data_IF_883534204838
#
_entry.id   IF_883534204838
#
_cell.length_a   1.000
_cell.length_b   1.000
_cell.length_c   1.000
_cell.angle_alpha   90.00
_cell.angle_beta   90.00
_cell.angle_gamma   90.00
#
_symmetry.space_group_name_H-M   'P 1'
#
loop_
_entity.id
_entity.type
_entity.pdbx_description
1 polymer ?
#
# COMPACT_ATOMS: atom_id res chain seq x y z
N UNK A 1 16.14 1.09 -15.08
CA UNK A 1 16.45 0.62 -16.42
C UNK A 1 15.51 -0.04 -16.65
N UNK A 2 14.96 -1.06 -16.10
CA UNK A 2 14.23 -1.18 -17.26
C UNK A 2 12.49 -1.01 -17.37
N UNK A 3 12.18 0.41 -16.56
CA UNK A 3 10.96 1.18 -16.78
C UNK A 3 11.43 1.89 -18.18
N UNK A 4 12.45 2.45 -18.38
CA UNK A 4 13.32 3.40 -19.73
C UNK A 4 12.96 1.85 -20.61
N UNK A 5 13.53 0.90 -20.78
CA UNK A 5 13.68 -0.18 -21.86
C UNK A 5 12.01 -0.47 -22.45
N UNK A 6 11.54 -0.51 -21.06
CA UNK A 6 9.87 -1.00 -21.36
C UNK A 6 9.13 0.56 -22.28
N UNK A 7 9.39 1.45 -22.14
CA UNK A 7 8.92 2.69 -22.66
C UNK A 7 9.45 3.37 -23.93
N UNK A 8 11.34 3.46 -24.21
CA UNK A 8 11.43 3.40 -25.43
C UNK A 8 11.11 2.24 -26.20
N UNK A 9 11.10 1.34 -26.03
CA UNK A 9 10.59 0.39 -26.96
C UNK A 9 9.09 -0.07 -26.51
N UNK A 10 8.12 0.78 -26.73
CA UNK A 10 6.99 0.25 -26.66
C UNK A 10 6.18 0.21 -27.45
N UNK A 11 6.14 0.86 -28.92
CA UNK A 11 5.92 0.64 -30.18
C UNK A 11 6.63 -1.17 -30.75
N UNK A 12 7.49 -1.30 -30.49
CA UNK A 12 8.00 -2.48 -30.94
C UNK A 12 7.80 -3.43 -29.85
N UNK A 13 7.44 -3.42 -28.73
CA UNK A 13 6.69 -4.37 -27.67
C UNK A 13 5.43 -4.97 -28.28
N UNK A 14 4.78 -3.88 -28.37
CA UNK A 14 3.28 -3.96 -28.54
C UNK A 14 3.20 -4.51 -29.82
N UNK A 15 3.64 -4.77 -30.89
CA UNK A 15 3.92 -5.16 -32.44
C UNK A 15 4.26 -6.43 -32.31
N UNK A 16 4.65 -7.21 -31.30
CA UNK A 16 5.04 -8.75 -30.71
C UNK A 16 3.90 -9.57 -30.52
N UNK A 17 4.03 -10.60 -31.14
CA UNK A 17 2.83 -11.78 -30.77
C UNK A 17 2.26 -11.42 -29.26
N UNK A 18 3.82 -12.08 -28.31
CA UNK A 18 3.38 -11.78 -26.62
C UNK A 18 3.35 -10.11 -26.48
N UNK A 19 3.79 -9.12 -27.24
CA UNK A 19 3.58 -7.84 -26.51
C UNK A 19 3.08 -7.37 -25.48
N UNK A 20 1.52 -7.18 -25.20
CA UNK A 20 0.40 -6.84 -24.32
C UNK A 20 1.47 -7.62 -23.29
N UNK A 21 1.37 -9.36 -23.22
CA UNK A 21 0.99 -9.78 -22.26
C UNK A 21 2.52 -9.58 -21.18
N UNK A 22 4.19 -9.07 -22.01
CA UNK A 22 4.83 -8.84 -21.84
C UNK A 22 4.74 -7.55 -20.97
N UNK A 23 4.06 -6.52 -21.07
CA UNK A 23 3.83 -5.33 -20.78
C UNK A 23 3.35 -5.17 -19.13
N UNK A 24 1.65 -6.37 -19.39
CA UNK A 24 0.81 -6.08 -18.30
C UNK A 24 1.84 -7.35 -17.43
N UNK A 25 2.84 -8.37 -17.62
CA UNK A 25 3.84 -8.70 -16.79
C UNK A 25 4.55 -7.66 -16.05
N UNK A 26 5.16 -7.12 -17.19
CA UNK A 26 5.86 -5.69 -16.48
C UNK A 26 5.21 -4.73 -15.52
N UNK A 27 3.91 -4.11 -15.39
CA UNK A 27 3.20 -2.95 -14.70
C UNK A 27 2.27 -4.11 -13.57
N UNK A 28 2.38 -5.24 -13.81
CA UNK A 28 1.73 -6.51 -12.28
C UNK A 28 3.60 -6.55 -11.65
N UNK A 29 4.15 -6.47 -12.04
CA UNK A 29 5.60 -6.62 -11.04
C UNK A 29 6.12 -5.20 -10.33
N UNK A 30 5.83 -4.02 -11.68
CA UNK A 30 5.63 -2.68 -10.98
C UNK A 30 5.02 -2.10 -10.17
N UNK A 31 3.59 -2.74 -10.00
CA UNK A 31 2.89 -2.28 -8.81
C UNK A 31 3.45 -2.48 -7.46
N UNK A 32 3.71 -3.63 -7.40
CA UNK A 32 4.12 -4.21 -6.05
C UNK A 32 5.60 -3.22 -5.42
N UNK A 33 6.49 -3.06 -6.39
CA UNK A 33 7.60 -2.42 -6.38
C UNK A 33 7.26 -0.90 -5.84
N UNK A 34 6.16 -0.14 -6.45
CA UNK A 34 5.90 0.99 -5.99
C UNK A 34 5.10 1.15 -4.63
N UNK A 35 4.34 -0.28 -4.30
CA UNK A 35 3.46 -0.15 -2.88
C UNK A 35 5.01 -0.50 -1.77
N UNK A 36 5.69 -1.39 -2.63
CA UNK A 36 6.98 -1.70 -1.33
C UNK A 36 7.23 -0.09 -0.72
N UNK A 37 7.81 -0.57 0.27
CA UNK A 37 7.70 0.44 1.31
C UNK A 37 9.03 1.28 1.34
N UNK A 38 9.24 1.75 0.15
CA UNK A 38 10.21 3.00 0.60
C UNK A 38 10.05 4.15 0.41
N UNK A 39 10.56 4.98 1.87
CA UNK A 39 10.12 6.17 2.35
C UNK A 39 9.89 7.30 0.95
N UNK A 40 10.96 6.91 0.18
CA UNK A 40 11.65 8.24 -0.98
C UNK A 40 10.74 7.64 -1.78
N UNK A 41 9.92 6.55 -2.36
CA UNK A 41 9.13 6.18 -3.70
C UNK A 41 8.15 6.99 -3.30
N UNK A 42 7.38 7.36 -2.10
CA UNK A 42 6.08 7.87 -1.46
C UNK A 42 6.51 9.25 -2.59
N UNK A 43 7.36 9.84 -2.52
CA UNK A 43 8.18 11.36 -2.35
C UNK A 43 8.85 11.33 -3.48
N UNK A 44 9.00 11.03 -4.84
CA UNK A 44 9.41 10.80 -5.50
C UNK A 44 8.88 12.17 -6.81
N UNK A 45 9.81 12.46 -7.59
CA UNK A 45 9.33 13.37 -8.96
C UNK A 45 8.29 12.79 -9.57
N UNK A 46 6.95 13.56 -9.96
CA UNK A 46 5.66 13.11 -11.02
C UNK A 46 7.11 12.83 -12.02
N UNK A 47 6.84 11.36 -12.66
CA UNK A 47 7.94 11.40 -13.38
C UNK A 47 6.89 11.62 -14.99
N UNK A 48 7.69 12.24 -15.79
CA UNK A 48 7.29 11.68 -17.00
C UNK A 48 6.68 10.42 -18.09
N UNK A 49 7.82 9.46 -16.88
CA UNK A 49 7.48 8.01 -17.21
C UNK A 49 5.55 7.67 -16.67
N UNK A 50 5.40 8.46 -16.03
CA UNK A 50 4.21 8.13 -15.08
C UNK A 50 3.12 8.39 -16.43
N UNK A 51 2.98 9.09 -17.11
CA UNK A 51 2.06 9.34 -18.29
C UNK A 51 1.97 8.53 -19.15
N UNK A 52 3.26 8.33 -19.76
CA UNK A 52 3.36 6.75 -20.52
C UNK A 52 2.58 5.71 -20.32
N UNK A 53 3.48 5.30 -18.69
CA UNK A 53 2.91 4.10 -18.26
C UNK A 53 1.55 4.24 -18.01
N UNK A 54 0.62 5.46 -18.00
CA UNK A 54 -1.48 5.34 -17.61
C UNK A 54 -1.07 4.92 -19.16
N UNK A 55 -0.70 5.61 -20.22
CA UNK A 55 -0.95 5.12 -21.69
C UNK A 55 -0.82 3.70 -21.98
N UNK A 56 -0.10 3.06 -21.51
CA UNK A 56 0.76 1.93 -21.51
C UNK A 56 -0.82 0.80 -21.22
N UNK A 57 -1.03 1.46 -19.94
CA UNK A 57 -2.02 1.05 -18.93
C UNK A 57 -3.40 0.55 -19.47
N UNK A 58 -3.83 2.00 -20.63
CA UNK A 58 -5.10 2.05 -20.95
C UNK A 58 -4.83 0.56 -22.16
N UNK A 59 -4.02 0.53 -23.03
CA UNK A 59 -3.72 0.00 -23.91
C UNK A 59 -3.72 -1.68 -23.82
N UNK A 60 -3.07 -1.68 -22.32
CA UNK A 60 -2.68 -3.52 -22.49
C UNK A 60 -3.64 -4.09 -21.40
N UNK A 61 -4.06 -3.50 -20.12
CA UNK A 61 -4.88 -3.77 -18.99
C UNK A 61 -5.99 -4.90 -19.44
N UNK A 62 -6.79 -5.47 -18.50
CA UNK A 62 -7.98 -5.73 -18.45
C UNK A 62 -8.20 -5.27 -17.05
N UNK A 63 -10.02 -5.60 -17.00
CA UNK A 63 -10.94 -5.16 -16.62
C UNK A 63 -10.22 -5.23 -14.69
N UNK A 64 -10.36 -6.31 -14.72
CA UNK A 64 -9.58 -7.08 -13.28
C UNK A 64 -7.79 -6.30 -12.76
N UNK A 65 -7.16 -6.16 -13.98
CA UNK A 65 -5.66 -5.42 -13.58
C UNK A 65 -6.07 -4.01 -13.15
N UNK A 66 -7.07 -3.28 -13.79
CA UNK A 66 -7.08 -1.49 -13.60
C UNK A 66 -7.18 -1.72 -11.89
N UNK A 67 -8.52 -2.87 -11.81
CA UNK A 67 -8.35 -2.31 -10.04
C UNK A 67 -7.58 -2.34 -9.18
N UNK A 68 -6.03 -3.30 -9.37
CA UNK A 68 -4.97 -3.34 -8.68
C UNK A 68 -4.58 -2.30 -9.33
N UNK A 69 -4.03 -1.84 -10.15
CA UNK A 69 -3.18 -0.18 -10.34
C UNK A 69 -3.91 0.89 -9.60
N UNK A 70 -5.49 0.71 -10.02
CA UNK A 70 -6.15 1.80 -8.98
C UNK A 70 -6.05 1.87 -7.32
N UNK A 71 -5.72 0.79 -6.97
CA UNK A 71 -5.99 0.57 -6.05
C UNK A 71 -4.24 0.78 -5.13
N UNK A 72 -3.53 0.37 -5.85
CA UNK A 72 -2.09 0.64 -5.76
C UNK A 72 -2.02 2.16 -5.84
N UNK A 73 -2.44 2.98 -6.82
CA UNK A 73 -2.14 4.40 -7.07
C UNK A 73 -2.55 4.75 -6.26
N UNK A 74 -3.98 4.87 -5.53
CA UNK A 74 -4.59 5.30 -4.84
C UNK A 74 -4.13 5.43 -3.19
N UNK A 75 -3.79 3.61 -3.24
CA UNK A 75 -2.95 3.63 -1.05
C UNK A 75 -1.70 4.19 -1.75
N UNK A 76 -1.27 4.73 -2.83
CA UNK A 76 0.28 5.95 -2.90
C UNK A 76 0.06 6.99 -2.79
N UNK A 77 -1.21 7.73 -3.24
CA UNK A 77 -1.84 9.07 -3.08
C UNK A 77 -1.70 9.27 -1.81
N UNK A 78 -2.77 8.53 -0.99
CA UNK A 78 -3.05 8.59 0.31
C UNK A 78 -2.53 8.50 1.44
N UNK A 79 -1.34 7.72 1.15
CA UNK A 79 -0.03 7.86 1.97
C UNK A 79 1.22 9.13 1.89
N UNK A 80 1.11 9.41 0.75
CA UNK A 80 1.63 10.76 0.42
C UNK A 80 0.79 12.15 1.21
N UNK A 81 -0.46 12.17 1.12
CA UNK A 81 -1.19 13.16 1.31
C UNK A 81 -1.05 13.17 3.43
N UNK A 82 -0.99 11.83 3.61
CA UNK A 82 -1.48 11.72 5.06
C UNK A 82 0.14 12.30 6.05
N UNK A 83 1.40 11.31 5.27
CA UNK A 83 3.03 11.32 5.26
C UNK A 83 3.01 13.05 5.48
N UNK A 84 2.80 13.91 4.61
CA UNK A 84 2.95 15.42 4.44
C UNK A 84 2.69 15.88 5.43
N UNK A 85 1.39 15.41 6.06
CA UNK A 85 0.80 15.91 6.79
C UNK A 85 1.78 15.46 8.42
N UNK A 86 2.04 14.63 8.55
CA UNK A 86 2.96 14.26 9.30
C UNK A 86 3.86 15.08 10.01
N UNK A 87 4.87 15.11 8.43
CA UNK A 87 6.44 15.28 8.62
C UNK A 87 6.18 17.49 8.12
N UNK A 88 5.53 17.85 7.31
CA UNK A 88 5.17 19.95 7.45
C UNK A 88 5.30 20.54 8.29
N UNK A 89 4.94 19.69 9.68
CA UNK A 89 4.80 20.97 11.11
C UNK A 89 3.72 21.81 10.70
N UNK A 90 4.04 23.21 10.88
CA UNK A 90 3.06 24.06 10.98
C UNK A 90 3.42 24.76 9.52
N UNK A 91 4.47 24.99 8.85
CA UNK A 91 4.06 25.32 7.80
C UNK A 91 4.04 24.19 6.77
N UNK A 92 2.92 23.57 6.78
CA UNK A 92 2.33 22.54 5.76
C UNK A 92 2.79 22.17 3.98
N UNK A 93 3.69 22.96 3.66
CA UNK A 93 4.34 22.51 2.55
C UNK A 93 5.00 21.47 2.00
N UNK A 94 4.03 21.13 0.91
CA UNK A 94 5.20 19.46 0.12
C UNK A 94 6.20 19.48 0.20
N UNK A 95 7.01 20.52 -0.14
CA UNK A 95 8.40 20.72 -0.06
C UNK A 95 9.23 20.60 1.47
N UNK A 96 8.66 21.19 2.17
CA UNK A 96 9.59 21.33 3.80
C UNK A 96 9.01 20.09 4.01
N UNK A 97 8.39 19.18 3.97
CA UNK A 97 7.70 17.75 4.64
C UNK A 97 9.00 16.86 3.37
N UNK A 98 9.07 16.97 2.38
CA UNK A 98 10.28 16.06 2.10
C UNK A 98 11.93 16.52 2.14
N UNK A 99 11.97 17.70 2.58
CA UNK A 99 13.57 18.18 2.62
C UNK A 99 13.62 17.28 3.93
N UNK A 100 12.42 17.26 4.83
CA UNK A 100 13.10 16.61 6.76
C UNK A 100 13.14 14.94 6.26
N UNK A 101 12.16 14.37 5.29
CA UNK A 101 12.65 12.79 4.94
C UNK A 101 13.38 12.80 4.48
N UNK A 102 14.03 13.51 3.36
CA UNK A 102 15.40 13.51 3.07
C UNK A 102 16.30 13.36 3.77
N UNK A 103 16.18 14.57 4.84
CA UNK A 103 16.90 14.77 6.41
C UNK A 103 17.15 13.53 6.93
N UNK A 104 15.69 13.12 7.35
CA UNK A 104 15.63 11.90 7.81
C UNK A 104 16.47 10.33 7.92
N UNK A 105 15.79 10.24 6.32
CA UNK A 105 16.61 8.91 5.82
C UNK A 105 18.27 9.21 5.54
N UNK A 106 18.69 10.24 4.96
CA UNK A 106 20.31 10.78 5.03
C UNK A 106 20.81 9.92 6.56
N UNK A 107 20.39 10.29 7.79
CA UNK A 107 20.70 9.91 8.89
C UNK A 107 20.48 8.03 8.90
N UNK A 108 19.43 7.50 8.71
CA UNK A 108 19.10 6.08 8.89
C UNK A 108 20.35 5.60 7.83
N UNK A 109 20.20 5.97 6.93
CA UNK A 109 21.09 5.37 6.11
C UNK A 109 23.04 6.11 5.71
N UNK A 110 23.05 6.53 7.12
CA UNK A 110 24.72 7.10 7.74
C UNK A 110 25.16 7.88 6.49
N UNK A 111 24.78 8.36 5.47
CA UNK A 111 25.28 9.16 4.11
C UNK A 111 25.80 10.38 4.78
N UNK A 112 27.13 10.44 5.46
CA UNK A 112 27.88 11.83 5.82
C UNK A 112 26.77 12.52 4.50
N UNK A 113 26.33 13.96 4.83
CA UNK A 113 25.75 14.61 4.04
C UNK A 113 27.03 15.06 3.58
N UNK A 114 27.40 14.66 1.99
CA UNK A 114 28.39 15.17 1.36
C UNK A 114 28.26 16.52 1.03
N UNK A 115 28.74 17.65 1.47
CA UNK A 115 29.39 18.85 1.22
C UNK A 115 28.26 19.13 -0.17
N UNK A 116 28.61 18.57 -1.14
CA UNK A 116 27.95 18.29 -2.00
C UNK A 116 25.75 18.16 -2.26
N UNK A 117 25.75 19.25 -1.24
CA UNK A 117 24.32 19.74 -1.35
C UNK A 117 25.15 20.28 -2.97
N UNK A 118 24.12 19.50 -3.97
CA UNK A 118 23.57 19.67 -5.37
C UNK A 118 22.88 20.77 -5.24
N UNK A 119 23.06 21.80 -4.77
CA UNK A 119 21.36 23.04 -4.76
C UNK A 119 21.17 22.42 -6.68
N UNK A 120 20.30 21.10 -6.95
CA UNK A 120 19.29 21.25 -8.02
C UNK A 120 18.86 22.37 -7.46
N UNK A 121 18.87 23.73 -7.61
CA UNK A 121 17.85 24.45 -7.51
C UNK A 121 16.90 24.50 -9.24
N UNK A 122 16.97 24.00 -9.76
CA UNK A 122 16.26 23.28 -10.97
C UNK A 122 15.20 22.41 -10.47
N UNK A 123 14.29 22.67 -10.05
CA UNK A 123 13.46 21.23 -9.85
C UNK A 123 12.16 21.51 -9.13
N UNK A 124 11.45 22.67 -8.39
CA UNK A 124 10.35 23.32 -7.72
C UNK A 124 9.20 22.43 -8.39
N UNK A 125 9.35 22.75 -9.68
CA UNK A 125 8.10 22.28 -11.00
C UNK A 125 7.42 20.98 -10.93
N UNK A 126 8.15 20.11 -10.46
CA UNK A 126 7.39 18.48 -10.69
C UNK A 126 7.22 17.56 -9.54
N UNK A 127 6.10 18.38 -8.67
CA UNK A 127 5.54 17.93 -7.39
C UNK A 127 4.35 18.15 -6.89
N UNK A 128 3.51 17.53 -6.81
CA UNK A 128 1.85 17.31 -6.60
C UNK A 128 2.05 18.14 -5.19
N UNK A 129 1.36 19.40 -5.25
CA UNK A 129 0.35 20.00 -3.91
C UNK A 129 -0.36 18.70 -3.25
N UNK A 130 -1.12 19.21 -2.07
CA UNK A 130 -2.28 18.04 -1.55
C UNK A 130 -3.26 18.15 -2.38
N UNK A 131 -3.97 19.22 -3.00
CA UNK A 131 -5.19 19.68 -3.70
C UNK A 131 -4.43 18.70 -5.01
N UNK A 132 -3.21 19.01 -5.42
CA UNK A 132 -3.38 17.97 -6.93
C UNK A 132 -3.70 16.61 -6.42
N UNK A 133 -3.04 15.89 -5.62
CA UNK A 133 -2.81 14.71 -5.35
C UNK A 133 -4.36 14.00 -5.02
N UNK A 134 -5.16 15.43 -4.41
CA UNK A 134 -6.50 14.87 -4.28
C UNK A 134 -7.39 14.96 -5.74
N UNK A 135 -7.15 15.76 -6.58
CA UNK A 135 -7.61 15.92 -8.21
C UNK A 135 -7.41 14.14 -8.96
N UNK A 136 -5.97 13.68 -8.45
CA UNK A 136 -5.19 12.75 -8.97
C UNK A 136 -6.33 11.68 -8.26
N UNK A 137 -7.01 11.48 -7.46
CA UNK A 137 -7.47 10.67 -6.18
C UNK A 137 -8.77 10.76 -7.15
N UNK A 138 -9.63 11.49 -7.42
CA UNK A 138 -10.61 11.84 -7.74
C UNK A 138 -11.14 10.91 -9.03
N UNK A 139 -9.78 11.46 -9.94
CA UNK A 139 -9.91 10.93 -11.21
C UNK A 139 -9.67 9.04 -11.30
N UNK A 140 -9.39 8.79 -10.37
CA UNK A 140 -9.03 7.53 -9.87
C UNK A 140 -9.93 6.80 -9.73
N UNK A 141 -10.80 7.54 -8.83
CA UNK A 141 -12.20 7.02 -8.18
C UNK A 141 -13.32 7.60 -9.38
N UNK A 142 -13.36 8.18 -10.51
CA UNK A 142 -14.11 8.39 -11.86
C UNK A 142 -13.82 7.06 -12.80
N UNK A 143 -12.39 6.76 -12.72
CA UNK A 143 -12.05 5.24 -13.46
C UNK A 143 -12.77 4.41 -12.84
N UNK A 144 -12.62 4.09 -11.32
CA UNK A 144 -13.41 3.02 -10.84
C UNK A 144 -14.71 2.86 -11.39
N UNK A 145 -15.67 4.23 -11.15
CA UNK A 145 -17.05 4.21 -10.95
C UNK A 145 -17.92 3.83 -12.56
N UNK A 146 -16.94 4.29 -13.41
CA UNK A 146 -17.05 3.72 -14.70
C UNK A 146 -16.86 2.54 -15.19
N UNK A 147 -16.19 1.73 -14.26
CA UNK A 147 -15.73 0.28 -14.69
C UNK A 147 -16.66 -1.10 -14.61
N UNK A 148 -16.44 -1.90 -15.28
CA UNK A 148 -17.60 -2.73 -15.30
C UNK A 148 -17.40 -3.56 -13.49
N UNK A 149 -18.05 -3.98 -13.15
CA UNK A 149 -18.74 -4.25 -11.67
C UNK A 149 -18.22 -5.85 -11.91
N UNK A 150 -17.31 -6.43 -11.08
CA UNK A 150 -16.59 -7.96 -11.00
C UNK A 150 -17.84 -8.72 -11.16
N UNK A 151 -18.05 -9.83 -11.70
CA UNK A 151 -18.81 -11.08 -11.29
C UNK A 151 -19.31 -11.55 -10.78
N UNK A 152 -18.11 -11.42 -9.86
CA UNK A 152 -17.87 -12.42 -8.47
C UNK A 152 -18.62 -11.15 -7.04
N UNK A 153 -18.98 -10.15 -7.39
CA UNK A 153 -19.53 -8.93 -6.14
C UNK A 153 -21.31 -9.89 -6.05
N UNK A 154 -21.48 -9.82 -4.62
CA UNK A 154 -22.91 -10.54 -4.21
C UNK A 154 -23.55 -9.53 -4.93
N UNK A 155 -25.12 -10.07 -5.25
CA UNK A 155 -26.11 -9.32 -5.77
C UNK A 155 -26.92 -8.50 -4.16
N UNK A 156 -26.68 -9.15 -3.32
CA UNK A 156 -27.39 -8.58 -2.10
C UNK A 156 -26.01 -7.91 -1.12
N UNK A 157 -24.73 -7.08 -2.00
CA UNK A 157 -24.13 -6.44 -1.05
C UNK A 157 -24.51 -5.06 -1.58
N UNK A 158 -24.48 -4.31 -0.11
CA UNK A 158 -24.98 -2.83 -0.54
C UNK A 158 -24.09 -1.73 0.15
N UNK A 159 -23.52 -1.40 -0.36
CA UNK A 159 -22.03 -0.81 0.21
C UNK A 159 -22.42 0.97 1.04
N UNK A 160 -23.81 0.99 1.16
CA UNK A 160 -24.56 1.76 2.31
C UNK A 160 -24.55 1.27 3.36
N UNK A 161 -24.92 -0.06 3.56
CA UNK A 161 -24.70 -0.71 4.88
C UNK A 161 -23.74 -1.60 5.53
N UNK A 162 -23.18 -0.59 6.87
CA UNK A 162 -21.96 -0.66 7.16
C UNK A 162 -22.19 -2.42 8.10
N UNK A 163 -21.19 -3.08 8.53
CA UNK A 163 -21.21 -4.61 8.95
C UNK A 163 -21.20 -4.33 10.18
N UNK A 164 -21.75 -4.99 11.26
CA UNK A 164 -21.81 -5.06 12.79
C UNK A 164 -20.36 -4.84 13.59
N UNK A 165 -20.22 -4.40 14.64
CA UNK A 165 -18.86 -4.37 14.69
C UNK A 165 -18.93 -5.61 15.51
N UNK A 166 -17.78 -6.20 15.58
CA UNK A 166 -17.41 -7.47 15.62
C UNK A 166 -17.86 -8.64 14.99
N UNK A 167 -18.50 -8.53 13.61
CA UNK A 167 -19.14 -9.62 12.79
C UNK A 167 -17.77 -10.13 12.29
N UNK A 168 -17.76 -11.51 12.41
CA UNK A 168 -16.84 -12.36 11.76
C UNK A 168 -16.86 -12.55 10.44
N UNK A 169 -16.17 -12.49 9.92
CA UNK A 169 -16.01 -12.82 8.34
C UNK A 169 -16.33 -14.25 7.74
N UNK A 170 -17.78 -14.19 7.24
CA UNK A 170 -18.50 -15.29 6.69
C UNK A 170 -17.15 -15.52 5.25
N UNK A 171 -16.49 -16.97 5.02
CA UNK A 171 -15.51 -17.14 3.62
C UNK A 171 -16.42 -17.05 2.50
N UNK A 172 -16.30 -16.05 1.57
CA UNK A 172 -16.53 -15.96 0.34
C UNK A 172 -15.95 -16.83 -0.72
N UNK A 173 -16.51 -17.85 -1.36
CA UNK A 173 -15.71 -18.94 -1.82
C UNK A 173 -15.96 -18.37 -3.47
N UNK A 174 -15.38 -18.51 -4.55
CA UNK A 174 -14.87 -18.02 -5.66
C UNK A 174 -14.97 -19.24 -6.75
N UNK A 175 -15.75 -19.18 -7.42
CA UNK A 175 -15.46 -20.26 -8.75
C UNK A 175 -13.70 -20.44 -9.09
N UNK A 176 -13.07 -19.30 -8.83
CA UNK A 176 -11.28 -19.58 -8.82
C UNK A 176 -10.61 -18.35 -8.67
N UNK A 177 -9.67 -18.55 -8.47
CA UNK A 177 -8.32 -17.42 -7.96
C UNK A 177 -8.66 -16.06 -8.34
N UNK A 178 -8.80 -16.00 -9.66
CA UNK A 178 -8.66 -15.05 -10.38
C UNK A 178 -10.00 -13.62 -9.73
N UNK A 179 -11.01 -14.88 -10.36
CA UNK A 179 -11.93 -13.67 -9.85
C UNK A 179 -12.19 -13.50 -8.36
N UNK A 180 -11.85 -14.13 -7.42
CA UNK A 180 -11.57 -13.99 -6.05
C UNK A 180 -10.39 -12.46 -5.87
N UNK A 181 -9.51 -12.49 -6.86
CA UNK A 181 -8.60 -11.38 -6.46
C UNK A 181 -8.94 -10.23 -7.04
N UNK A 182 -9.93 -10.23 -8.34
CA UNK A 182 -10.32 -8.99 -9.15
C UNK A 182 -11.12 -8.67 -8.04
N UNK A 183 -11.97 -9.32 -7.58
CA UNK A 183 -13.18 -9.08 -6.78
C UNK A 183 -12.26 -7.71 -4.87
N UNK A 184 -11.24 -8.56 -4.75
CA UNK A 184 -10.30 -7.88 -3.93
C UNK A 184 -9.56 -6.91 -3.72
N UNK A 185 -9.21 -6.99 -5.58
CA UNK A 185 -8.53 -5.22 -6.02
C UNK A 185 -9.60 -4.56 -6.18
N UNK A 186 -10.69 -4.61 -6.43
CA UNK A 186 -12.12 -3.96 -6.33
C UNK A 186 -12.51 -3.16 -5.56
N UNK A 187 -12.66 -3.95 -4.21
CA UNK A 187 -12.99 -3.53 -2.87
C UNK A 187 -12.15 -2.90 -2.30
N UNK A 188 -11.09 -3.22 -2.35
CA UNK A 188 -9.17 -2.22 -2.31
C UNK A 188 -9.17 -0.94 -2.99
N UNK A 189 -9.78 -1.02 -3.91
CA UNK A 189 -10.37 -0.05 -5.02
C UNK A 189 -11.41 1.12 -4.35
N UNK A 190 -12.04 0.91 -4.24
CA UNK A 190 -13.53 1.34 -3.23
C UNK A 190 -12.94 2.65 -2.04
N UNK A 191 -11.67 1.40 -1.17
CA UNK A 191 -12.08 1.76 0.25
C UNK A 191 -10.55 2.77 0.05
N UNK A 192 -9.22 2.38 -0.85
CA UNK A 192 -8.54 3.59 -1.42
C UNK A 192 -8.21 4.75 -1.95
N UNK A 193 -9.92 4.80 -2.63
CA UNK A 193 -10.22 6.03 -3.39
C UNK A 193 -11.48 6.90 -2.58
N UNK A 194 -11.02 6.15 -1.59
CA UNK A 194 -11.97 6.90 -0.79
C UNK A 194 -11.44 8.89 0.24
N UNK A 195 -11.58 9.82 -0.47
CA UNK A 195 -11.17 11.14 -0.03
C UNK A 195 -11.82 11.44 0.92
N UNK A 196 -13.48 11.29 1.42
CA UNK A 196 -13.53 11.50 2.54
C UNK A 196 -13.31 11.17 3.67
N UNK A 197 -12.98 9.82 3.78
CA UNK A 197 -12.20 8.72 4.82
C UNK A 197 -10.49 9.27 4.86
N UNK A 198 -9.97 9.67 3.79
CA UNK A 198 -8.29 9.83 3.13
C UNK A 198 -8.42 11.64 4.78
N UNK A 199 -9.58 12.21 3.98
CA UNK A 199 -9.60 14.11 4.80
C UNK A 199 -9.59 13.96 5.63
N UNK A 200 -10.71 13.21 6.31
CA UNK A 200 -11.06 12.81 8.02
C UNK A 200 -9.84 12.03 9.19
N UNK A 201 -9.05 11.20 8.16
CA UNK A 201 -8.19 10.18 8.93
C UNK A 201 -7.11 11.18 9.21
N UNK A 202 -6.66 12.41 8.31
CA UNK A 202 -5.75 13.29 9.03
C UNK A 202 -5.79 14.03 9.28
N UNK A 203 -7.65 14.74 9.99
CA UNK A 203 -8.03 15.46 10.78
C UNK A 203 -7.71 15.12 12.43
N UNK A 204 -7.36 15.92 13.47
CA UNK A 204 -7.32 15.82 14.38
C UNK A 204 -8.35 15.38 15.43
N UNK A 205 -10.04 15.55 14.49
CA UNK A 205 -11.30 15.19 15.04
C UNK A 205 -11.90 14.00 14.70
N UNK A 206 -10.68 12.76 13.96
CA UNK A 206 -11.18 11.75 13.29
C UNK A 206 -11.27 11.05 15.00
N UNK A 207 -12.33 10.33 14.00
CA UNK A 207 -12.77 8.97 15.24
C UNK A 207 -13.13 7.94 14.13
N UNK A 208 -12.44 6.60 15.14
CA UNK A 208 -12.51 5.66 14.42
C UNK A 208 -13.87 5.54 14.33
N UNK A 209 -14.32 4.45 13.13
CA UNK A 209 -15.98 4.46 13.18
C UNK A 209 -16.05 3.02 13.87
N UNK A 210 -17.25 2.88 14.92
CA UNK A 210 -17.48 1.61 15.34
C UNK A 210 -17.49 0.48 14.78
N UNK A 211 -18.32 0.91 13.21
CA UNK A 211 -19.59 -0.24 12.14
C UNK A 211 -17.81 -0.48 11.54
N UNK A 212 -17.71 -1.32 10.73
CA UNK A 212 -16.86 -1.73 9.80
C UNK A 212 -17.35 -1.66 8.51
N UNK A 213 -16.21 -1.11 7.68
CA UNK A 213 -16.43 -0.29 6.47
C UNK A 213 -17.08 -1.90 5.44
N UNK A 214 -18.30 -1.81 4.67
CA UNK A 214 -18.68 -2.71 3.80
C UNK A 214 -17.56 -3.07 3.11
N UNK A 215 -16.69 -2.17 2.24
CA UNK A 215 -15.53 -3.00 1.58
C UNK A 215 -15.00 -4.11 2.23
N UNK A 216 -14.38 -3.02 2.98
CA UNK A 216 -13.05 -4.11 3.94
C UNK A 216 -13.93 -5.48 4.63
N UNK A 217 -15.44 -5.31 5.08
CA UNK A 217 -15.73 -6.79 5.39
C UNK A 217 -16.02 -7.58 4.16
N UNK A 218 -16.41 -7.35 2.77
CA UNK A 218 -16.23 -8.15 1.60
C UNK A 218 -15.00 -8.20 1.11
N UNK A 219 -14.09 -7.66 1.30
CA UNK A 219 -12.79 -7.62 1.18
C UNK A 219 -11.85 -9.08 2.03
N UNK A 220 -12.24 -9.03 3.52
CA UNK A 220 -12.24 -9.97 4.97
C UNK A 220 -13.02 -11.62 4.50
N UNK A 221 -14.23 -11.66 3.92
CA UNK A 221 -14.82 -12.77 3.32
C UNK A 221 -14.03 -13.55 2.54
N UNK A 222 -13.77 -12.76 1.08
CA UNK A 222 -12.80 -13.17 0.12
C UNK A 222 -11.17 -13.80 0.77
N UNK A 223 -10.54 -13.51 1.62
CA UNK A 223 -9.98 -13.28 2.02
C UNK A 223 -10.11 -14.51 3.03
N UNK A 224 -11.07 -14.78 3.41
CA UNK A 224 -11.21 -15.64 4.18
C UNK A 224 -11.80 -17.24 3.69
N UNK A 225 -12.15 -17.01 2.02
CA UNK A 225 -12.65 -18.41 1.23
C UNK A 225 -11.47 -18.54 0.26
N UNK A 226 -10.17 -18.07 0.55
CA UNK A 226 -9.28 -18.23 -0.17
C UNK A 226 -8.70 -19.41 0.15
N UNK A 227 -7.94 -20.53 -0.80
CA UNK A 227 -7.05 -21.47 -0.30
C UNK A 227 -5.81 -20.87 -0.17
N UNK A 228 -4.69 -20.83 0.88
CA UNK A 228 -3.80 -20.11 1.09
C UNK A 228 -2.35 -20.87 0.18
N UNK A 229 -2.56 -22.21 -0.14
CA UNK A 229 -1.71 -22.65 -0.48
C UNK A 229 -1.68 -22.16 -2.08
N UNK A 230 -3.00 -22.49 -3.02
CA UNK A 230 -3.21 -21.55 -4.13
C UNK A 230 -2.38 -19.68 -4.00
N UNK A 231 -3.00 -19.70 -2.92
CA UNK A 231 -2.38 -17.93 -2.99
C UNK A 231 -1.25 -17.79 -3.32
N UNK A 232 -0.51 -18.47 -2.56
CA UNK A 232 1.24 -18.52 -2.24
C UNK A 232 1.69 -18.24 -3.52
N UNK A 233 1.29 -19.66 -4.41
CA UNK A 233 1.84 -20.34 -5.17
C UNK A 233 1.74 -19.01 -7.03
N UNK A 234 0.25 -18.36 -6.59
CA UNK A 234 -0.35 -17.47 -7.55
C UNK A 234 0.15 -16.11 -7.74
N UNK A 235 0.08 -15.42 -6.38
CA UNK A 235 0.49 -14.35 -6.04
C UNK A 235 1.90 -13.52 -6.22
N UNK A 236 3.01 -14.54 -6.30
CA UNK A 236 4.44 -14.53 -7.20
C UNK A 236 4.66 -13.66 -7.50
N UNK A 237 3.93 -13.36 -8.70
CA UNK A 237 3.59 -12.52 -9.75
C UNK A 237 2.57 -10.87 -10.31
N UNK A 238 2.27 -10.92 -8.42
CA UNK A 238 0.89 -10.26 -8.70
C UNK A 238 1.00 -9.23 -7.00
N UNK A 239 -0.04 -8.63 -7.18
CA UNK A 239 -0.14 -8.39 -5.82
C UNK A 239 -0.99 -9.18 -5.24
N UNK A 240 -0.60 -9.75 -3.86
CA UNK A 240 -1.28 -10.77 -2.97
C UNK A 240 -2.30 -9.76 -2.24
N UNK A 241 -3.24 -11.08 -1.73
CA UNK A 241 -4.40 -10.61 -1.03
C UNK A 241 -4.14 -9.99 0.59
N UNK A 242 -3.32 -10.10 1.11
CA UNK A 242 -2.60 -10.08 2.51
C UNK A 242 -2.27 -8.30 2.67
N UNK A 243 -1.72 -8.06 1.25
CA UNK A 243 -1.65 -6.68 0.59
C UNK A 243 -2.84 -5.68 0.35
N UNK A 244 -3.74 -6.61 -0.10
CA UNK A 244 -4.57 -5.55 -0.12
C UNK A 244 -6.00 -5.25 1.37
N UNK A 245 -5.57 -6.23 2.02
CA UNK A 245 -6.04 -6.00 3.41
C UNK A 245 -5.99 -5.22 4.37
N UNK A 246 -3.74 -5.55 3.99
CA UNK A 246 -3.61 -4.60 5.18
C UNK A 246 -3.38 -3.20 4.85
N UNK A 247 -3.66 -2.85 3.32
CA UNK A 247 -3.51 -1.27 2.91
C UNK A 247 -5.33 -1.07 3.41
N UNK A 248 -6.25 -1.88 3.06
CA UNK A 248 -7.46 -1.50 3.21
C UNK A 248 -7.77 -1.07 4.85
N UNK A 249 -7.24 -2.24 6.07
CA UNK A 249 -7.40 -2.31 7.25
C UNK A 249 -6.64 -1.14 8.05
N UNK A 250 -5.57 -0.76 7.14
CA UNK A 250 -4.42 0.35 7.77
C UNK A 250 -5.28 1.88 7.68
N UNK A 251 -5.35 1.68 6.43
CA UNK A 251 -6.22 3.97 5.86
C UNK A 251 -7.78 3.27 6.80
N UNK A 252 -8.77 2.08 7.31
CA UNK A 252 -9.57 2.48 8.06
C UNK A 252 -9.46 2.29 9.51
N UNK A 253 -8.05 2.15 9.73
CA UNK A 253 -8.02 1.94 11.15
C UNK A 253 -8.72 0.55 11.96
N UNK A 254 -8.93 -0.54 11.03
CA UNK A 254 -9.37 -1.80 11.85
C UNK A 254 -8.61 -2.53 12.35
N UNK A 255 -8.75 -2.32 13.69
CA UNK A 255 -8.02 -3.43 14.76
C UNK A 255 -8.68 -4.94 14.06
N UNK A 256 -10.05 -5.08 14.06
CA UNK A 256 -10.04 -6.57 14.00
C UNK A 256 -10.14 -6.94 12.39
N UNK A 257 -9.72 -6.37 11.83
CA UNK A 257 -9.31 -6.95 10.34
C UNK A 257 -7.70 -7.16 10.05
N UNK A 258 -7.09 -6.07 11.16
CA UNK A 258 -5.08 -6.44 11.64
C UNK A 258 -5.24 -7.42 12.44
N UNK A 259 -6.40 -8.42 12.91
CA UNK A 259 -6.08 -9.45 13.94
C UNK A 259 -6.52 -10.60 13.06
N UNK A 260 -7.34 -10.38 11.96
CA UNK A 260 -7.83 -11.37 11.26
C UNK A 260 -7.01 -11.52 10.07
N UNK A 261 -5.78 -10.75 9.22
CA UNK A 261 -4.49 -10.23 8.75
C UNK A 261 -3.76 -11.38 9.40
N UNK A 262 -3.27 -11.46 10.92
CA UNK A 262 -1.90 -12.02 11.14
C UNK A 262 -2.44 -13.62 10.88
N UNK A 263 -3.88 -14.01 11.59
CA UNK A 263 -4.20 -15.68 11.05
C UNK A 263 -4.09 -15.62 9.81
N UNK A 264 -4.39 -14.93 9.09
CA UNK A 264 -3.91 -14.88 7.46
C UNK A 264 -2.91 -15.11 7.07
N UNK A 265 -1.50 -14.45 7.37
CA UNK A 265 -0.39 -14.57 7.47
C UNK A 265 0.30 -15.72 8.16
N UNK A 266 -0.28 -16.16 8.94
CA UNK A 266 0.01 -17.80 9.55
C UNK A 266 -0.95 -18.81 8.85
N UNK A 267 -1.79 -18.74 8.87
CA UNK A 267 -2.34 -19.77 7.50
C UNK A 267 -1.14 -19.98 6.05
N UNK A 268 -0.77 -18.58 5.61
CA UNK A 268 -0.50 -19.12 4.09
C UNK A 268 1.45 -19.16 4.70
N UNK A 269 2.04 -19.53 5.91
CA UNK A 269 3.05 -20.10 6.33
C UNK A 269 2.88 -21.02 6.18
N UNK A 270 1.83 -21.00 7.20
CA UNK A 270 2.01 -22.77 7.39
C UNK A 270 1.37 -23.66 6.30
N UNK A 271 0.74 -23.14 5.19
CA UNK A 271 0.72 -24.06 3.53
C UNK A 271 1.97 -23.41 3.23
N UNK A 272 3.28 -23.66 3.69
CA UNK A 272 4.78 -23.78 2.79
C UNK A 272 4.67 -21.97 2.39
N UNK A 273 4.03 -20.93 2.09
CA UNK A 273 4.10 -19.70 1.45
C UNK A 273 5.59 -18.81 2.23
N UNK A 274 6.36 -18.27 1.48
CA UNK A 274 7.13 -17.24 2.03
C UNK A 274 7.20 -15.61 1.55
N UNK A 275 6.12 -15.72 0.48
CA UNK A 275 6.31 -13.99 0.49
C UNK A 275 4.62 -14.08 -0.26
N UNK A 276 4.05 -12.87 -0.14
CA UNK A 276 2.84 -12.54 -0.81
C UNK A 276 2.82 -12.13 -2.11
N UNK A 277 4.18 -11.24 -2.27
CA UNK A 277 4.07 -11.18 -3.92
C UNK A 277 5.62 -11.53 -4.52
N UNK A 278 6.35 -10.58 -5.37
CA UNK A 278 7.35 -11.13 -5.74
C UNK A 278 8.48 -10.45 -4.75
N UNK A 279 8.02 -9.87 -4.11
CA UNK A 279 9.44 -8.56 -3.20
C UNK A 279 8.71 -8.77 -1.54
N UNK A 280 7.65 -9.36 -1.43
CA UNK A 280 7.20 -9.11 0.15
C UNK A 280 7.33 -10.00 0.70
N UNK A 281 8.61 -10.51 1.40
CA UNK A 281 8.24 -11.66 3.24
C UNK A 281 7.01 -11.55 3.82
N UNK A 282 6.48 -13.00 4.15
CA UNK A 282 5.08 -13.10 4.70
C UNK A 282 5.88 -12.77 5.76
N UNK A 283 6.75 -13.25 6.79
CA UNK A 283 6.93 -13.27 8.06
C UNK A 283 7.38 -11.60 8.37
N UNK A 284 8.14 -10.51 7.17
CA UNK A 284 8.29 -9.22 7.55
C UNK A 284 6.55 -8.50 7.85
N UNK A 285 6.01 -9.07 6.84
CA UNK A 285 4.58 -8.13 6.87
C UNK A 285 3.86 -8.78 8.17
N UNK A 286 4.06 -10.02 8.77
CA UNK A 286 3.43 -10.36 9.73
C UNK A 286 4.15 -9.68 11.36
N UNK A 287 5.45 -9.21 11.29
CA UNK A 287 5.99 -7.90 11.94
C UNK A 287 5.40 -7.11 11.61
N UNK A 288 5.41 -6.29 10.79
CA UNK A 288 4.44 -4.80 10.53
C UNK A 288 3.09 -4.91 11.05
N UNK A 289 2.64 -6.08 10.32
CA UNK A 289 1.08 -6.07 10.89
C UNK A 289 1.04 -5.84 12.95
N UNK A 290 1.43 -6.81 13.32
CA UNK A 290 1.81 -6.66 14.78
C UNK A 290 2.00 -5.59 15.12
N UNK A 291 3.25 -5.12 14.77
CA UNK A 291 3.55 -3.89 15.56
C UNK A 291 2.30 -2.74 15.18
N UNK A 292 1.53 -2.44 14.00
CA UNK A 292 0.70 -1.59 13.71
C UNK A 292 -0.18 -2.07 14.54
N UNK A 293 -0.94 -3.38 15.23
CA UNK A 293 -1.87 -3.76 15.93
C UNK A 293 -1.65 -3.09 17.55
N UNK A 294 -0.19 -3.32 17.71
CA UNK A 294 0.39 -2.45 18.76
C UNK A 294 0.23 -1.21 19.14
N UNK A 295 0.47 -0.14 18.05
CA UNK A 295 0.13 1.11 17.78
C UNK A 295 -1.11 1.54 17.93
N UNK A 296 -1.85 0.47 17.24
CA UNK A 296 -3.36 0.98 17.52
C UNK A 296 -3.90 0.75 18.58
N UNK A 297 -3.72 -0.14 19.55
CA UNK A 297 -3.67 -0.49 20.55
C UNK A 297 -3.77 0.11 21.58
N UNK A 298 -2.31 1.45 21.35
CA UNK A 298 -1.93 2.16 22.79
C UNK A 298 -3.24 3.82 22.23
N UNK A 299 -4.18 3.20 20.88
CA UNK A 299 -4.88 4.48 20.94
C UNK A 299 -4.33 5.31 19.71
N UNK A 300 -2.87 4.94 19.18
CA UNK A 300 -2.07 5.83 18.30
C UNK A 300 -3.32 5.69 16.77
N UNK A 301 -2.95 6.43 15.62
CA UNK A 301 -3.27 6.23 14.36
C UNK A 301 -1.95 6.58 13.58
N UNK A 302 -1.90 5.15 13.15
CA UNK A 302 -0.72 5.07 12.49
C UNK A 302 -1.18 5.46 10.87
N UNK A 303 -0.50 6.01 9.90
CA UNK A 303 -0.57 6.91 8.43
C UNK A 303 0.35 5.84 7.21
N UNK A 304 1.63 5.53 7.80
CA UNK A 304 2.69 5.23 7.78
C UNK A 304 3.24 4.39 8.50
N UNK A 305 3.76 3.01 8.27
CA UNK A 305 4.78 1.88 9.35
C UNK A 305 5.41 1.25 7.78
N UNK A 306 6.55 1.65 8.35
CA UNK A 306 7.77 1.28 6.89
C UNK A 306 8.60 0.36 7.61
N UNK A 307 9.25 -0.52 7.24
CA UNK A 307 10.23 -1.15 7.14
C UNK A 307 11.56 -0.28 7.12
N UNK A 308 12.42 -0.25 7.45
CA UNK A 308 13.42 0.19 7.13
C UNK A 308 14.87 -0.51 7.68
N UNK A 309 16.20 -0.27 7.42
CA UNK A 309 17.30 -0.84 7.03
C UNK A 309 18.87 0.10 7.67
N UNK A 310 19.56 -0.47 8.40
CA UNK A 310 20.94 0.78 8.49
C UNK A 310 21.65 -0.11 7.33
N UNK A 311 22.97 0.97 6.69
CA UNK A 311 23.52 0.68 5.55
C UNK A 311 24.69 -0.35 6.43
N UNK A 312 24.89 -0.71 7.54
CA UNK A 312 25.64 -1.74 8.09
C UNK A 312 24.79 -3.20 7.85
N UNK A 313 23.83 -3.06 7.26
CA UNK A 313 22.57 -4.01 7.32
C UNK A 313 23.11 -5.36 6.22
N UNK A 314 23.14 -6.24 6.98
CA UNK A 314 24.38 -7.41 5.22
C UNK A 314 22.72 -7.98 4.21
N UNK A 315 23.06 -7.63 3.36
CA UNK A 315 22.06 -8.56 2.25
C UNK A 315 21.47 -9.93 3.16
N UNK A 316 22.33 -10.91 3.88
CA UNK A 316 21.78 -12.16 4.33
C UNK A 316 20.92 -11.36 5.71
N UNK A 317 21.43 -10.25 6.15
CA UNK A 317 20.34 -10.05 7.61
C UNK A 317 19.35 -9.63 7.00
N UNK A 318 19.42 -8.59 6.05
CA UNK A 318 17.99 -8.41 5.57
C UNK A 318 17.20 -9.50 4.84
N UNK A 319 17.70 -10.50 4.77
CA UNK A 319 16.93 -11.76 4.47
C UNK A 319 16.72 -13.06 5.24
N UNK A 320 17.69 -12.73 6.87
CA UNK A 320 17.39 -13.52 7.81
C UNK A 320 16.95 -13.28 8.53
N UNK A 321 15.13 -13.54 9.15
CA UNK A 321 14.56 -13.17 10.19
C UNK A 321 14.73 -12.28 11.15
N UNK A 322 14.28 -11.60 10.67
CA UNK A 322 14.05 -9.96 11.30
C UNK A 322 15.15 -9.60 12.04
N UNK A 323 16.34 -9.99 12.36
CA UNK A 323 17.18 -9.35 12.79
C UNK A 323 17.78 -7.68 12.93
N UNK A 324 18.02 -6.75 13.63
CA UNK A 324 18.41 -5.23 13.38
C UNK A 324 17.18 -4.83 12.53
N UNK A 325 15.90 -5.07 12.55
CA UNK A 325 15.17 -4.31 11.26
C UNK A 325 14.41 -3.24 12.51
N UNK A 326 14.81 -1.41 11.42
CA UNK A 326 13.84 -1.04 11.84
C UNK A 326 12.56 -0.59 11.47
N UNK A 327 11.38 0.22 12.28
CA UNK A 327 10.39 0.57 11.27
C UNK A 327 10.56 1.70 11.68
N UNK A 328 9.76 2.55 10.63
CA UNK A 328 9.66 4.30 10.80
C UNK A 328 8.02 3.83 10.91
N UNK A 329 7.53 4.56 11.50
CA UNK A 329 5.91 4.71 12.11
C UNK A 329 6.15 6.62 12.24
N UNK A 330 4.95 6.84 10.99
CA UNK A 330 4.79 7.99 11.33
C UNK A 330 2.67 7.95 11.40
N UNK A 331 2.32 8.80 12.28
CA UNK A 331 0.81 8.51 12.52
C UNK A 331 0.53 9.93 13.70
N UNK A 332 -0.30 10.03 14.22
CA UNK A 332 -0.86 10.61 15.24
C UNK A 332 -1.27 10.00 16.56
N UNK A 333 -1.00 10.67 17.85
CA UNK A 333 -1.04 10.63 19.09
C UNK A 333 -2.64 10.33 19.71
N UNK A 334 -3.24 10.21 20.84
CA UNK A 334 -4.19 9.75 20.76
C UNK A 334 -5.00 11.84 21.13
N UNK A 335 -3.94 12.18 21.53
CA UNK A 335 -4.47 13.79 21.71
C UNK A 335 -4.31 14.73 20.61
N UNK A 336 -4.60 13.85 19.51
CA UNK A 336 -3.97 14.72 18.04
C UNK A 336 -2.87 15.02 17.90
N UNK A 337 -1.70 15.01 18.36
CA UNK A 337 -0.38 15.52 18.03
C UNK A 337 0.27 14.39 16.90
N UNK A 338 0.82 14.62 15.91
CA UNK A 338 1.34 14.32 14.85
C UNK A 338 3.23 13.53 15.30
N UNK A 339 3.10 12.44 15.25
CA UNK A 339 4.49 11.47 15.46
C UNK A 339 5.58 11.10 14.37
N UNK A 340 6.56 10.58 14.63
CA UNK A 340 7.32 10.57 13.48
C UNK A 340 8.84 9.38 14.11
N UNK A 341 8.08 8.44 15.07
CA UNK A 341 8.97 7.25 15.23
C UNK A 341 9.69 6.48 14.87
N UNK A 342 11.04 5.94 14.89
CA UNK A 342 11.82 5.15 14.35
C UNK A 342 11.82 3.76 15.13
N UNK A 343 11.59 3.03 15.63
CA UNK A 343 11.77 1.57 16.54
C UNK A 343 11.83 0.77 15.88
N UNK A 344 12.65 -0.31 17.19
CA UNK A 344 13.79 -2.07 16.61
C UNK A 344 12.82 -2.74 16.84
N UNK A 345 13.15 -3.90 15.90
CA UNK A 345 12.46 -5.37 16.39
C UNK A 345 12.52 -5.87 17.57
N UNK A 346 13.81 -5.59 18.27
CA UNK A 346 14.75 -6.04 19.41
C UNK A 346 13.67 -5.42 20.55
N UNK A 347 12.85 -4.82 20.54
CA UNK A 347 12.22 -3.83 21.72
C UNK A 347 10.45 -4.47 21.40
N UNK A 348 10.27 -5.55 20.78
CA UNK A 348 9.19 -6.17 20.54
C UNK A 348 8.80 -7.33 21.48
N UNK A 349 8.28 -7.23 22.69
CA UNK A 349 8.21 -8.40 23.40
C UNK A 349 6.95 -8.81 22.29
N UNK A 350 7.19 -9.93 21.35
CA UNK A 350 6.22 -10.37 20.63
C UNK A 350 5.46 -11.65 21.37
N UNK A 351 5.42 -11.79 22.53
CA UNK A 351 4.76 -12.66 23.53
C UNK A 351 3.42 -12.45 23.12
N UNK A 352 2.57 -13.07 22.84
CA UNK A 352 1.14 -13.32 23.26
C UNK A 352 0.77 -14.83 22.55
#
# INVERSE_FOLDING_TARGET
>A
MLDATIINNRNALLSLTYGHGLVQCWLGLRAPCEGTIQPQGLYGRESQTEALVTELEGLTTTTSERFAFIATKASRIGRRILLCRCMGGNERTTANALNRLDEWWSVIKSEQASEEVCVTSHGSRSRLTEEELYCELGRLKETLDVSEVPRGLPLNFDPAVPAPPGAIPEPLYMPDHQQAMELAAYSSAHISCDESHLRTLGSPTFKKNESRNPWLHLLLRVAAGLDPAECSRRNMYRQGICHYVHCAAHLLQDLEAIHFLDGLYQRMMDAGGYYEDCFTPLSLSSLCNKLLCRELTRGRTVFLLCPTYSTWTTRDILFSKGHEEYFMIFGREADGRYFNDLTSLNNLDLSN
#
